data_IF_479876498599
#
_entry.id   IF_479876498599
#
_cell.length_a   1.000
_cell.length_b   1.000
_cell.length_c   1.000
_cell.angle_alpha   90.00
_cell.angle_beta   90.00
_cell.angle_gamma   90.00
#
_symmetry.space_group_name_H-M   'P 1'
#
loop_
_entity.id
_entity.type
_entity.pdbx_description
1 polymer ?
#
# COMPACT_ATOMS: atom_id res chain seq x y z
N UNK A 1 10.95 19.68 -5.40
CA UNK A 1 11.94 19.16 -4.16
C UNK A 1 11.05 17.70 -4.19
N UNK A 2 12.04 16.95 -3.81
CA UNK A 2 11.39 15.35 -4.02
C UNK A 2 10.83 14.92 -2.74
N UNK A 3 9.63 14.13 -2.91
CA UNK A 3 8.93 14.00 -2.03
C UNK A 3 9.91 12.42 -1.13
N UNK A 4 10.80 12.04 -1.73
CA UNK A 4 11.64 11.51 -0.14
C UNK A 4 12.10 12.11 0.63
N UNK A 5 12.21 13.30 -0.18
CA UNK A 5 12.70 14.40 1.46
C UNK A 5 11.36 14.45 1.63
N UNK A 6 9.83 14.77 1.42
CA UNK A 6 8.83 15.29 1.82
C UNK A 6 8.98 13.65 3.04
N UNK A 7 9.03 12.70 2.88
CA UNK A 7 9.03 11.26 3.32
C UNK A 7 9.95 11.95 5.18
N UNK A 8 10.98 11.34 4.84
CA UNK A 8 12.50 11.62 5.33
C UNK A 8 12.04 12.77 6.53
N UNK A 9 11.55 13.94 5.60
CA UNK A 9 11.40 15.13 6.82
C UNK A 9 9.99 15.03 7.16
N UNK A 10 8.95 14.47 7.32
CA UNK A 10 7.92 14.29 8.16
C UNK A 10 8.45 12.90 8.94
N UNK A 11 9.04 12.38 8.31
CA UNK A 11 9.37 11.53 9.29
C UNK A 11 10.42 12.14 10.70
N UNK A 12 11.30 13.01 10.05
CA UNK A 12 11.95 13.54 10.91
C UNK A 12 11.34 14.68 12.00
N UNK A 13 10.45 15.09 11.63
CA UNK A 13 9.34 16.33 12.47
C UNK A 13 8.69 15.92 13.55
N UNK A 14 8.09 14.42 13.01
CA UNK A 14 7.63 13.82 14.35
C UNK A 14 8.45 13.45 15.27
N UNK A 15 9.93 13.15 15.48
CA UNK A 15 10.40 13.14 16.03
C UNK A 15 10.80 14.39 17.32
N UNK A 16 10.25 15.70 17.21
CA UNK A 16 11.00 16.74 17.68
C UNK A 16 9.86 17.06 19.02
N UNK A 17 8.59 16.42 18.68
CA UNK A 17 7.44 17.13 20.10
C UNK A 17 7.29 16.72 21.24
N UNK A 18 8.39 15.77 21.47
CA UNK A 18 8.53 15.28 23.14
C UNK A 18 9.76 15.42 23.56
N UNK A 19 9.95 16.19 24.14
CA UNK A 19 11.09 16.64 25.11
C UNK A 19 11.05 16.97 26.73
N UNK A 20 10.16 16.53 27.87
CA UNK A 20 10.61 16.75 29.07
C UNK A 20 10.47 15.16 29.73
N UNK A 21 11.59 15.23 30.36
CA UNK A 21 12.13 14.59 31.30
C UNK A 21 12.21 13.45 32.52
N UNK A 22 12.86 12.06 32.29
CA UNK A 22 13.17 11.41 32.91
C UNK A 22 13.10 10.23 33.00
N UNK A 23 13.91 9.01 33.24
CA UNK A 23 14.09 7.43 33.16
C UNK A 23 14.46 6.97 31.89
N UNK A 24 16.11 6.21 32.23
CA UNK A 24 15.73 5.48 31.12
C UNK A 24 15.30 4.07 30.73
N UNK A 25 14.84 3.86 29.49
CA UNK A 25 14.58 3.00 28.62
C UNK A 25 14.81 3.75 27.62
N UNK A 26 15.47 4.05 26.72
CA UNK A 26 15.61 4.13 25.37
C UNK A 26 14.95 3.26 24.69
N UNK A 27 13.40 2.97 24.76
CA UNK A 27 12.91 2.46 23.91
C UNK A 27 12.99 3.04 21.90
N UNK A 28 14.18 2.39 21.95
CA UNK A 28 14.37 2.76 20.65
C UNK A 28 13.45 1.98 19.30
N UNK A 29 12.80 3.79 19.09
CA UNK A 29 11.42 3.73 18.11
C UNK A 29 11.75 2.81 17.19
N UNK A 30 11.83 1.47 16.61
CA UNK A 30 11.83 0.83 15.53
C UNK A 30 11.06 1.86 14.81
N UNK A 31 12.14 1.81 13.63
CA UNK A 31 11.71 2.78 12.46
C UNK A 31 10.23 1.83 11.27
N UNK A 32 9.52 1.92 11.07
CA UNK A 32 8.34 1.45 10.30
C UNK A 32 9.20 0.81 8.76
N UNK A 33 8.49 -0.11 9.27
CA UNK A 33 8.68 -0.56 6.84
C UNK A 33 7.97 -0.38 6.35
N UNK A 34 8.17 0.01 5.17
CA UNK A 34 7.63 0.66 3.76
C UNK A 34 6.18 -0.93 3.19
N UNK A 35 5.22 -0.61 3.35
CA UNK A 35 3.97 -1.51 2.84
C UNK A 35 3.32 -0.35 2.01
N UNK A 36 3.50 -1.27 0.82
CA UNK A 36 3.24 -1.11 -0.89
C UNK A 36 1.79 -1.45 -1.08
N UNK A 37 1.04 -0.89 -1.13
CA UNK A 37 -0.58 -1.11 -1.83
C UNK A 37 -0.82 -1.21 -3.33
N UNK A 38 -0.64 -2.27 -3.93
CA UNK A 38 -1.87 -1.70 -5.29
C UNK A 38 -2.93 -1.33 -4.77
N UNK A 39 -3.65 -0.89 -5.91
CA UNK A 39 -5.52 -0.09 -5.65
C UNK A 39 -6.43 -0.88 -6.29
N UNK A 40 -6.49 -1.01 -7.58
CA UNK A 40 -7.41 -1.47 -8.26
C UNK A 40 -7.21 -3.17 -7.51
N UNK A 41 -8.12 -3.97 -8.09
CA UNK A 41 -9.07 -5.23 -7.92
C UNK A 41 -7.80 -5.80 -6.19
N UNK A 42 -7.21 -4.84 -5.63
CA UNK A 42 -6.74 -5.57 -4.67
C UNK A 42 -7.37 -4.39 -3.27
N UNK A 43 -7.58 -3.00 -3.20
CA UNK A 43 -8.22 -2.40 -2.14
C UNK A 43 -9.63 -1.98 -2.74
N UNK A 44 -9.50 -1.61 -3.72
CA UNK A 44 -11.21 -0.88 -4.59
C UNK A 44 -11.24 -2.08 -5.85
N UNK A 45 -12.71 -2.17 -6.36
CA UNK A 45 -12.87 -2.20 -8.00
C UNK A 45 -13.63 -1.74 -8.58
N UNK A 46 -13.30 -1.00 -9.66
CA UNK A 46 -13.77 -0.04 -10.62
C UNK A 46 -15.13 -0.87 -11.45
N UNK A 47 -16.80 -0.85 -10.75
CA UNK A 47 -17.71 -1.18 -11.77
C UNK A 47 -17.92 -0.31 -12.69
N UNK A 48 -18.33 -1.19 -14.03
CA UNK A 48 -18.88 -0.38 -15.44
C UNK A 48 -20.07 -0.64 -15.30
N UNK A 49 -21.01 -0.84 -14.57
CA UNK A 49 -22.54 -1.08 -14.31
C UNK A 49 -22.81 -0.09 -13.31
N UNK A 50 -23.94 0.71 -13.24
CA UNK A 50 -24.63 1.34 -13.23
C UNK A 50 -25.51 1.05 -12.08
N UNK A 51 -25.47 -0.41 -11.45
CA UNK A 51 -26.06 -1.54 -10.58
C UNK A 51 -26.19 -0.85 -9.26
N UNK A 52 -26.68 0.26 -8.72
CA UNK A 52 -27.51 0.41 -7.45
C UNK A 52 -26.80 0.56 -6.74
N UNK A 53 -25.29 0.42 -6.39
CA UNK A 53 -24.28 0.28 -4.91
C UNK A 53 -23.08 0.73 -5.72
N UNK A 54 -22.47 1.93 -5.87
CA UNK A 54 -21.39 2.30 -5.23
C UNK A 54 -20.73 3.13 -4.09
N UNK A 55 -19.91 2.72 -3.97
CA UNK A 55 -19.02 3.83 -2.48
C UNK A 55 -19.20 5.00 -2.81
N UNK A 56 -18.41 4.83 -4.20
CA UNK A 56 -17.28 6.21 -4.31
C UNK A 56 -17.88 6.53 -6.31
N UNK A 57 -18.17 7.29 -6.87
CA UNK A 57 -18.35 8.31 -8.29
C UNK A 57 -17.83 9.48 -8.39
N UNK A 58 -16.89 9.57 -9.15
CA UNK A 58 -16.51 10.98 -9.44
C UNK A 58 -16.33 11.06 -11.44
N UNK A 59 -16.14 11.78 -12.20
CA UNK A 59 -16.27 12.50 -13.58
C UNK A 59 -14.71 12.55 -13.57
N UNK A 60 -14.24 12.41 -15.21
CA UNK A 60 -13.08 12.53 -15.82
C UNK A 60 -12.90 12.16 -16.59
N UNK A 61 -12.40 13.41 -17.10
CA UNK A 61 -12.16 13.34 -18.75
C UNK A 61 -13.72 12.98 -19.61
N UNK A 62 -14.91 13.19 -19.18
CA UNK A 62 -15.93 13.13 -19.72
C UNK A 62 -16.77 11.70 -19.08
N UNK A 63 -16.46 11.09 -18.82
CA UNK A 63 -16.51 9.77 -18.24
C UNK A 63 -16.95 9.50 -16.42
N UNK A 64 -17.98 9.23 -15.83
CA UNK A 64 -18.04 9.15 -14.61
C UNK A 64 -17.68 6.97 -14.41
N UNK A 65 -17.02 7.65 -13.62
CA UNK A 65 -16.33 6.35 -12.60
C UNK A 65 -16.75 5.75 -11.77
N UNK A 66 -17.08 4.30 -11.08
CA UNK A 66 -18.12 3.64 -9.82
C UNK A 66 -16.85 2.93 -9.37
N UNK A 67 -17.00 3.05 -8.07
CA UNK A 67 -15.60 2.29 -7.30
C UNK A 67 -16.83 1.85 -6.02
N UNK A 68 -16.18 0.42 -6.15
CA UNK A 68 -16.60 -0.04 -4.45
C UNK A 68 -15.51 -0.46 -3.67
N UNK A 69 -15.67 -0.23 -2.21
CA UNK A 69 -14.69 -0.52 -1.64
C UNK A 69 -14.54 -1.82 -1.31
N UNK A 70 -13.38 -2.78 -1.41
CA UNK A 70 -13.13 -4.41 -1.09
C UNK A 70 -13.45 -4.40 0.58
N UNK A 71 -13.99 -5.54 1.02
CA UNK A 71 -14.40 -5.91 2.36
C UNK A 71 -13.20 -5.48 3.31
N UNK A 72 -13.45 -4.69 4.29
CA UNK A 72 -12.51 -4.85 5.40
C UNK A 72 -11.37 -3.68 4.82
N UNK A 73 -11.59 -2.91 3.56
CA UNK A 73 -10.37 -2.32 3.23
C UNK A 73 -9.89 -1.11 3.91
N UNK A 74 -10.75 -0.45 4.77
CA UNK A 74 -10.92 1.03 6.00
C UNK A 74 -9.63 0.24 7.05
N UNK A 75 -10.21 -0.55 7.81
CA UNK A 75 -9.90 -1.30 9.05
C UNK A 75 -8.85 -1.94 8.92
N UNK A 76 -8.62 -2.03 7.42
CA UNK A 76 -7.43 -3.12 7.05
C UNK A 76 -6.18 -1.85 6.93
N UNK A 77 -6.36 -0.33 6.33
CA UNK A 77 -5.81 0.72 6.48
C UNK A 77 -5.26 1.14 7.41
N UNK A 78 -6.23 1.68 8.56
CA UNK A 78 -6.23 1.84 9.80
C UNK A 78 -5.29 0.91 10.55
N UNK A 79 -5.18 -0.29 10.38
CA UNK A 79 -4.66 -1.58 11.05
C UNK A 79 -3.14 -1.75 10.85
N UNK A 80 -2.90 -1.38 9.17
CA UNK A 80 -1.34 -1.38 9.05
C UNK A 80 -0.71 0.01 8.82
N UNK A 81 -1.09 1.29 9.05
CA UNK A 81 -0.62 2.25 9.00
C UNK A 81 -0.34 2.68 10.54
N UNK A 82 -0.66 1.66 11.53
CA UNK A 82 -0.10 1.55 12.72
C UNK A 82 1.54 1.12 12.82
N UNK A 83 1.31 0.02 12.08
CA UNK A 83 2.72 -0.73 12.23
C UNK A 83 3.50 -0.71 10.90
N UNK A 84 3.33 0.38 9.61
CA UNK A 84 3.96 0.50 8.63
C UNK A 84 3.93 1.99 8.39
N UNK A 85 4.89 2.55 7.27
CA UNK A 85 5.03 3.84 6.59
C UNK A 85 4.09 3.12 5.45
N UNK A 86 2.67 3.84 4.94
CA UNK A 86 2.01 3.26 4.38
C UNK A 86 1.98 3.83 2.74
N UNK A 87 2.40 3.31 1.74
CA UNK A 87 2.27 3.76 0.29
C UNK A 87 1.31 3.18 -0.76
N UNK A 88 0.91 3.46 -1.51
CA UNK A 88 -0.38 3.47 -2.60
C UNK A 88 1.05 3.61 -4.25
N UNK A 89 0.89 2.41 -4.89
CA UNK A 89 1.42 2.18 -6.21
C UNK A 89 0.80 1.72 -6.89
N UNK A 90 -0.02 2.77 -7.63
CA UNK A 90 -0.59 1.76 -8.84
C UNK A 90 -0.33 1.99 -10.57
N UNK A 91 -0.87 1.38 -11.15
CA UNK A 91 -0.35 1.25 -12.52
C UNK A 91 -1.19 2.48 -13.46
N UNK A 92 -2.49 2.92 -12.46
CA UNK A 92 -3.37 3.90 -12.74
C UNK A 92 -2.52 5.35 -12.75
N UNK A 93 -3.14 6.73 -13.81
CA UNK A 93 -2.81 7.78 -13.78
C UNK A 93 -3.21 8.60 -12.20
N UNK A 94 -2.84 9.65 -11.89
CA UNK A 94 -2.99 10.49 -11.63
C UNK A 94 -4.47 11.00 -10.60
N UNK A 95 -4.95 11.23 -11.86
CA UNK A 95 -6.26 11.75 -12.78
C UNK A 95 -7.73 10.46 -11.72
N UNK A 96 -6.97 9.94 -11.98
CA UNK A 96 -8.04 8.28 -11.83
C UNK A 96 -7.74 7.93 -10.26
N UNK A 97 -6.50 8.21 -9.54
CA UNK A 97 -6.07 7.51 -8.37
C UNK A 97 -6.42 8.52 -6.90
N UNK A 98 -6.45 9.84 -7.20
CA UNK A 98 -6.43 10.51 -6.48
C UNK A 98 -7.84 10.24 -5.68
N UNK A 99 -8.94 10.59 -6.41
CA UNK A 99 -10.47 10.42 -5.71
C UNK A 99 -10.33 9.36 -5.13
N UNK A 100 -9.63 8.27 -5.47
CA UNK A 100 -9.96 6.85 -4.84
C UNK A 100 -9.23 6.92 -3.43
N UNK A 101 -7.95 7.16 -3.20
CA UNK A 101 -7.10 7.71 -2.13
C UNK A 101 -7.68 8.18 -1.19
N UNK A 102 -8.16 9.44 -1.61
CA UNK A 102 -8.94 10.32 -0.81
C UNK A 102 -10.02 9.87 -0.13
N UNK A 103 -10.67 9.04 -0.92
CA UNK A 103 -12.16 8.54 0.10
C UNK A 103 -11.35 7.10 0.60
N UNK A 104 -10.53 6.53 0.60
CA UNK A 104 -10.34 5.38 1.66
C UNK A 104 -9.11 6.40 3.09
N UNK A 105 -8.44 7.32 2.93
CA UNK A 105 -8.12 7.77 3.70
C UNK A 105 -8.61 9.45 3.84
N UNK A 106 -9.47 9.36 4.70
CA UNK A 106 -10.00 10.97 4.20
C UNK A 106 -9.95 11.98 5.43
N UNK A 107 -8.93 11.33 6.39
CA UNK A 107 -8.38 12.36 6.95
C UNK A 107 -6.60 12.70 6.88
N UNK A 108 -6.16 11.71 5.64
CA UNK A 108 -4.98 12.02 5.43
C UNK A 108 -3.98 11.54 5.97
N UNK A 109 -4.25 10.66 7.08
CA UNK A 109 -3.63 10.18 7.97
C UNK A 109 -3.00 8.67 7.66
N UNK A 110 -3.81 8.45 7.14
CA UNK A 110 -3.11 6.78 6.73
C UNK A 110 -1.86 6.01 6.19
N UNK A 111 -2.21 6.94 4.64
CA UNK A 111 -1.29 6.94 3.23
C UNK A 111 -0.16 8.51 3.15
N UNK A 112 0.93 7.87 3.35
CA UNK A 112 2.20 8.79 3.18
C UNK A 112 2.44 9.00 1.85
N UNK A 113 2.61 8.54 1.16
CA UNK A 113 2.90 8.85 -0.38
C UNK A 113 1.88 8.05 -1.26
N UNK A 114 2.04 8.59 -2.58
CA UNK A 114 0.99 7.93 -3.86
C UNK A 114 2.26 7.92 -4.91
N UNK A 115 2.27 6.69 -6.01
CA UNK A 115 3.04 6.28 -6.76
C UNK A 115 2.26 6.02 -7.62
N UNK A 116 2.37 6.43 -8.91
CA UNK A 116 1.24 5.88 -10.06
C UNK A 116 1.76 5.86 -11.17
N UNK A 117 1.66 5.77 -12.54
CA UNK A 117 1.64 5.32 -13.68
C UNK A 117 3.51 5.22 -14.17
N UNK A 118 3.65 6.93 -14.08
CA UNK A 118 4.95 7.42 -13.93
C UNK A 118 5.82 7.03 -13.50
N UNK A 119 5.78 6.07 -11.81
CA UNK A 119 6.34 5.97 -11.12
C UNK A 119 6.72 4.53 -11.25
N UNK A 120 6.37 3.43 -12.08
CA UNK A 120 6.42 2.64 -12.26
C UNK A 120 7.50 2.48 -13.81
N UNK A 121 7.87 1.05 -14.42
CA UNK A 121 8.65 1.08 -15.46
C UNK A 121 7.39 -0.17 -16.69
N UNK A 122 7.50 0.68 -17.55
CA UNK A 122 7.26 -0.04 -19.02
C UNK A 122 8.05 -0.94 -19.43
N UNK A 123 7.90 -2.15 -18.94
CA UNK A 123 8.89 -3.14 -20.06
C UNK A 123 8.61 -3.91 -21.31
N UNK A 124 9.60 -4.52 -21.76
CA UNK A 124 8.95 -5.29 -23.17
C UNK A 124 7.74 -6.52 -22.44
N UNK A 125 8.28 -6.81 -21.66
CA UNK A 125 7.08 -7.50 -21.16
C UNK A 125 6.08 -7.05 -20.58
N UNK A 126 5.64 -5.89 -19.96
CA UNK A 126 4.70 -5.76 -19.24
C UNK A 126 5.15 -4.76 -18.29
N UNK A 127 4.41 -4.06 -17.62
CA UNK A 127 4.58 -2.85 -16.49
C UNK A 127 5.03 -3.42 -15.37
N UNK A 128 5.97 -2.70 -14.77
CA UNK A 128 6.61 -3.71 -13.04
C UNK A 128 6.45 -2.10 -12.01
N UNK A 129 6.71 -2.49 -10.92
CA UNK A 129 6.71 -1.60 -9.62
C UNK A 129 8.38 -1.79 -9.23
N UNK A 130 8.77 -1.07 -10.07
CA UNK A 130 10.64 -1.43 -9.45
C UNK A 130 10.48 -0.95 -7.84
N UNK A 131 10.79 -1.91 -6.96
CA UNK A 131 10.99 -1.64 -5.30
C UNK A 131 12.53 -0.55 -5.29
N UNK A 132 13.82 -0.66 -5.85
CA UNK A 132 14.35 0.35 -5.81
C UNK A 132 14.13 1.89 -5.99
N UNK A 133 13.21 2.17 -6.71
CA UNK A 133 13.13 3.82 -6.32
C UNK A 133 13.10 4.05 -5.07
N UNK A 134 12.44 3.60 -3.68
CA UNK A 134 12.17 4.29 -2.78
C UNK A 134 13.44 4.17 -1.55
N UNK A 135 14.51 4.06 -2.56
CA UNK A 135 16.08 4.05 -1.90
C UNK A 135 15.92 3.85 -0.62
N UNK A 136 15.60 2.88 -0.01
CA UNK A 136 15.58 1.99 1.55
C UNK A 136 15.86 0.53 1.08
N UNK A 137 16.18 -0.10 2.16
CA UNK A 137 16.57 -1.52 2.10
C UNK A 137 15.46 -2.51 2.23
N UNK A 138 15.42 -3.48 0.82
CA UNK A 138 14.69 -4.10 0.82
C UNK A 138 14.14 -5.18 1.52
N UNK A 139 15.11 -5.37 2.50
CA UNK A 139 14.54 -6.15 3.92
C UNK A 139 13.64 -5.44 4.75
N UNK A 140 13.37 -4.38 4.28
CA UNK A 140 11.69 -3.55 4.52
C UNK A 140 10.73 -3.12 4.19
N UNK A 141 11.20 -3.70 2.81
CA UNK A 141 9.63 -2.94 2.00
C UNK A 141 8.71 -4.51 1.73
N UNK A 142 8.22 -4.05 1.39
CA UNK A 142 7.01 -5.03 0.94
C UNK A 142 5.81 -4.18 -0.13
N UNK A 143 5.31 -4.73 -1.19
CA UNK A 143 4.50 -4.88 -1.55
C UNK A 143 3.15 -5.84 -1.53
N UNK A 144 2.06 -5.93 -2.04
CA UNK A 144 0.95 -6.39 -1.74
C UNK A 144 -0.01 -5.85 -3.30
N UNK A 145 0.40 -6.80 -4.20
CA UNK A 145 -0.43 -6.77 -5.24
C UNK A 145 -1.32 -7.85 -5.40
N UNK A 146 -2.29 -7.58 -6.43
CA UNK A 146 -2.98 -9.25 -7.36
C UNK A 146 -2.69 -9.56 -8.89
N UNK A 147 -1.42 -8.72 -8.96
CA UNK A 147 -0.36 -9.07 -10.03
C UNK A 147 0.73 -9.48 -10.36
N UNK A 148 1.32 -10.70 -9.94
CA UNK A 148 2.57 -10.67 -10.14
C UNK A 148 3.68 -10.25 -10.44
N UNK A 149 2.97 -10.22 -12.13
CA UNK A 149 3.93 -9.44 -13.29
C UNK A 149 4.54 -8.33 -12.46
N UNK A 150 3.82 -7.21 -11.53
CA UNK A 150 3.93 -5.85 -11.62
C UNK A 150 5.22 -6.27 -10.02
N UNK A 151 5.67 -6.78 -9.54
CA UNK A 151 6.57 -7.27 -8.92
C UNK A 151 7.53 -8.14 -9.07
N UNK A 152 7.56 -8.91 -10.28
CA UNK A 152 8.76 -9.88 -10.84
C UNK A 152 10.12 -9.65 -10.37
N UNK A 153 10.48 -8.16 -10.31
CA UNK A 153 12.08 -7.53 -9.90
C UNK A 153 12.45 -8.32 -8.50
N UNK A 154 11.37 -7.44 -7.90
CA UNK A 154 11.59 -8.17 -6.44
C UNK A 154 10.77 -9.57 -5.83
N UNK A 155 10.37 -10.08 -6.84
CA UNK A 155 9.44 -11.15 -5.94
C UNK A 155 9.51 -11.48 -4.66
N UNK A 156 10.60 -11.81 -4.32
CA UNK A 156 10.84 -11.73 -2.54
C UNK A 156 9.87 -10.78 -1.65
N UNK A 157 9.67 -9.53 -1.68
CA UNK A 157 9.01 -8.74 -1.31
C UNK A 157 7.19 -8.23 -1.69
N UNK A 158 7.21 -9.32 -2.60
CA UNK A 158 5.95 -9.16 -3.60
C UNK A 158 4.84 -10.15 -2.61
N UNK A 159 3.86 -9.75 -2.33
CA UNK A 159 2.87 -10.83 -1.61
C UNK A 159 1.54 -10.58 -2.84
N UNK A 160 1.20 -11.86 -3.22
CA UNK A 160 0.32 -11.84 -4.04
C UNK A 160 -1.00 -11.99 -3.16
N UNK A 161 -2.08 -11.27 -3.70
CA UNK A 161 -3.61 -11.54 -2.93
C UNK A 161 -4.42 -11.34 -4.38
N UNK A 162 -5.26 -11.86 -3.95
CA UNK A 162 -6.68 -12.24 -4.86
C UNK A 162 -7.30 -11.14 -5.55
N UNK A 163 -7.19 -11.27 -6.93
CA UNK A 163 -8.19 -10.27 -7.49
C UNK A 163 -9.72 -9.78 -7.02
N UNK A 164 -10.07 -9.07 -6.13
CA UNK A 164 -11.42 -8.75 -5.87
C UNK A 164 -11.98 -7.74 -6.53
N UNK A 165 -13.60 -8.20 -7.43
CA UNK A 165 -14.07 -7.59 -7.84
C UNK A 165 -16.00 -7.54 -7.70
N UNK A 166 -16.63 -7.80 -6.83
CA UNK A 166 -17.46 -7.32 -6.41
C UNK A 166 -17.79 -8.41 -5.03
N UNK A 167 -17.12 -9.80 -4.46
CA UNK A 167 -17.76 -10.19 -3.39
C UNK A 167 -17.92 -9.43 -2.40
N UNK A 168 -19.39 -9.65 -1.92
CA UNK A 168 -19.33 -9.23 -0.20
C UNK A 168 -18.74 -9.75 0.64
N UNK A 169 -18.74 -11.54 0.60
CA UNK A 169 -17.91 -12.45 1.57
C UNK A 169 -16.73 -12.65 1.55
N UNK A 170 -15.75 -11.62 0.60
CA UNK A 170 -14.45 -11.18 0.61
C UNK A 170 -13.86 -10.99 2.04
N UNK A 171 -12.68 -11.71 2.61
CA UNK A 171 -11.88 -11.68 3.99
C UNK A 171 -10.76 -11.69 3.61
N UNK A 172 -9.91 -11.09 2.53
CA UNK A 172 -8.54 -11.70 1.92
C UNK A 172 -7.44 -10.35 2.53
N UNK A 173 -8.57 -9.25 3.12
CA UNK A 173 -7.55 -8.05 3.97
C UNK A 173 -7.45 -8.58 4.92
N UNK A 174 -8.45 -8.86 5.66
CA UNK A 174 -8.28 -9.42 7.09
C UNK A 174 -7.51 -10.61 7.19
N UNK A 175 -7.29 -11.41 7.08
CA UNK A 175 -6.75 -12.48 6.24
C UNK A 175 -5.02 -11.99 6.46
N UNK A 176 -4.95 -11.07 5.88
CA UNK A 176 -3.56 -10.34 5.53
C UNK A 176 -3.40 -9.99 6.89
N UNK A 177 -3.66 -9.62 8.04
CA UNK A 177 -3.30 -8.63 8.92
C UNK A 177 -2.24 -9.61 9.67
N UNK A 178 -2.55 -10.45 9.83
CA UNK A 178 -1.65 -11.43 11.10
C UNK A 178 -0.06 -11.42 10.31
N UNK A 179 -0.10 -11.88 9.09
CA UNK A 179 1.15 -12.02 8.15
C UNK A 179 1.96 -10.90 8.58
N UNK A 180 0.96 -9.64 8.06
CA UNK A 180 1.47 -8.20 8.07
C UNK A 180 2.19 -8.15 9.66
N UNK A 181 1.49 -8.23 10.19
CA UNK A 181 1.93 -7.94 12.07
C UNK A 181 3.43 -8.91 12.26
N UNK A 182 3.65 -10.22 11.83
CA UNK A 182 4.88 -10.92 11.50
C UNK A 182 5.66 -10.27 11.18
N UNK A 183 5.41 -9.88 9.94
CA UNK A 183 6.49 -9.26 9.16
C UNK A 183 7.24 -7.78 9.33
N UNK A 184 6.03 -7.14 10.64
CA UNK A 184 6.03 -5.74 11.21
C UNK A 184 7.53 -5.55 12.32
N UNK A 185 7.81 -7.51 13.10
CA UNK A 185 8.55 -7.76 13.61
C UNK A 185 9.86 -8.31 13.50
N UNK A 186 9.76 -8.61 12.25
CA UNK A 186 10.85 -9.79 11.51
C UNK A 186 12.11 -8.51 11.34
N UNK A 187 13.36 -9.45 11.00
CA UNK A 187 14.80 -8.37 10.34
C UNK A 187 14.49 -8.08 9.27
N UNK A 188 14.30 -9.20 8.41
CA UNK A 188 14.33 -9.24 6.72
C UNK A 188 12.76 -10.01 6.72
N UNK A 189 11.86 -9.30 5.93
CA UNK A 189 10.80 -9.73 5.49
C UNK A 189 10.40 -10.62 4.29
N UNK A 190 11.94 -10.63 3.84
CA UNK A 190 12.04 -11.51 2.56
C UNK A 190 11.80 -13.07 2.72
N UNK A 191 13.08 -13.32 3.80
CA UNK A 191 12.59 -15.20 3.71
C UNK A 191 11.10 -15.26 3.94
N UNK A 192 10.53 -14.61 4.70
CA UNK A 192 8.71 -15.05 5.38
C UNK A 192 8.27 -14.78 3.96
N UNK A 193 8.02 -14.36 3.26
CA UNK A 193 7.48 -14.34 2.49
C UNK A 193 7.51 -15.19 1.46
N UNK A 194 9.01 -15.59 0.64
CA UNK A 194 9.80 -16.43 -0.19
C UNK A 194 8.95 -18.09 0.22
N UNK A 195 9.25 -18.23 1.90
CA UNK A 195 8.01 -19.34 2.44
C UNK A 195 7.07 -19.26 1.78
N UNK A 196 6.26 -18.13 2.22
CA UNK A 196 4.88 -18.86 2.70
C UNK A 196 4.31 -18.65 1.04
N UNK A 197 5.04 -17.96 0.21
CA UNK A 197 4.14 -17.59 -1.61
C UNK A 197 5.01 -18.63 -2.76
N UNK A 198 6.47 -18.28 -2.42
CA UNK A 198 7.24 -18.71 -3.55
C UNK A 198 7.28 -20.45 -3.57
N UNK A 199 7.82 -20.84 -2.30
CA UNK A 199 8.24 -22.38 -2.15
C UNK A 199 6.91 -23.55 -2.38
N UNK A 200 5.90 -23.52 -2.74
CA UNK A 200 4.82 -24.14 -2.67
C UNK A 200 4.68 -24.50 -4.25
#
# INVERSE_FOLDING_TARGET
MSIIKSIRRRLSQLRHTSASSTCNQQNKIQEKKLLILDLDETLVHHSESFATSYALSFTMEGSTYYFNLRPYAREFLERVSQLFDVVVFTANRKPYADPVVDFLDLEGKLIVGRYYHDSGASLCDGYVKDLRIFKIDLARVILVDNCPANFRLQKNNGIPIVSWFFDPQDEELSKLVPFLEKLAAADDVRPSIAERFIRR
#
